data_IF_185024408812
#
_entry.id   IF_185024408812
#
_cell.length_a   1.000
_cell.length_b   1.000
_cell.length_c   1.000
_cell.angle_alpha   90.00
_cell.angle_beta   90.00
_cell.angle_gamma   90.00
#
_symmetry.space_group_name_H-M   'P 1'
#
loop_
_entity.id
_entity.type
_entity.pdbx_description
1 polymer ?
#
# COMPACT_ATOMS: atom_id res chain seq x y z
N UNK A 1 36.74 -2.37 -59.01
CA UNK A 1 35.41 -1.70 -58.68
C UNK A 1 34.86 -2.54 -57.64
N UNK A 2 34.71 -1.76 -56.42
CA UNK A 2 34.90 -2.99 -55.27
C UNK A 2 33.52 -2.23 -54.83
N UNK A 3 32.40 -2.98 -54.33
CA UNK A 3 31.02 -2.94 -54.05
C UNK A 3 31.23 -2.63 -52.39
N UNK A 4 30.68 -2.10 -52.13
CA UNK A 4 30.78 -1.64 -50.41
C UNK A 4 29.38 -2.27 -50.10
N UNK A 5 29.51 -3.34 -49.02
CA UNK A 5 28.08 -3.99 -49.03
C UNK A 5 27.69 -2.58 -46.65
N UNK A 6 26.68 -2.34 -47.20
CA UNK A 6 25.90 -1.48 -46.44
C UNK A 6 25.06 -2.23 -46.07
N UNK A 7 24.83 -3.01 -44.74
CA UNK A 7 24.29 -3.90 -44.60
C UNK A 7 24.47 -4.59 -42.64
N UNK A 8 24.24 -3.62 -41.75
CA UNK A 8 23.93 -4.00 -40.41
C UNK A 8 23.48 -2.91 -40.11
N UNK A 9 22.25 -2.29 -39.81
CA UNK A 9 21.90 -1.58 -38.84
C UNK A 9 21.55 -2.42 -37.67
N UNK A 10 21.70 -3.05 -36.60
CA UNK A 10 21.23 -3.58 -35.60
C UNK A 10 19.80 -3.07 -35.18
N UNK A 11 19.13 -3.94 -35.45
CA UNK A 11 17.77 -3.54 -34.36
C UNK A 11 18.12 -3.60 -32.61
N UNK A 12 18.32 -2.13 -32.54
CA UNK A 12 18.63 -1.68 -30.89
C UNK A 12 16.86 -2.30 -30.64
N UNK A 13 16.70 -3.59 -29.61
CA UNK A 13 15.35 -3.94 -29.40
C UNK A 13 15.13 -2.82 -28.10
N UNK A 14 14.28 -2.41 -28.60
CA UNK A 14 13.70 -1.31 -27.37
C UNK A 14 13.25 -2.73 -26.20
N UNK A 15 14.28 -2.37 -24.87
CA UNK A 15 13.95 -3.29 -23.85
C UNK A 15 12.34 -2.56 -23.44
N UNK A 16 11.35 -3.38 -23.72
CA UNK A 16 10.06 -2.57 -23.16
C UNK A 16 10.53 -2.75 -21.56
N UNK A 17 10.74 -1.54 -21.02
CA UNK A 17 10.83 -1.52 -19.67
C UNK A 17 9.59 -1.78 -19.06
N UNK A 18 9.42 -3.23 -18.09
CA UNK A 18 8.44 -3.35 -17.12
C UNK A 18 8.46 -2.39 -16.59
N UNK A 19 7.10 -1.93 -16.22
CA UNK A 19 6.71 -0.56 -15.29
C UNK A 19 6.80 -1.24 -13.94
N UNK A 20 7.34 -0.75 -12.84
CA UNK A 20 7.64 -0.49 -11.46
C UNK A 20 6.68 -1.15 -10.97
N UNK A 21 6.50 -2.66 -10.27
CA UNK A 21 5.31 -3.10 -9.37
C UNK A 21 5.32 -1.75 -8.24
N UNK A 22 4.09 -1.59 -7.94
CA UNK A 22 3.79 -0.51 -7.56
C UNK A 22 3.69 -0.95 -5.81
N UNK A 23 3.74 0.36 -5.28
CA UNK A 23 4.16 0.55 -3.72
C UNK A 23 2.20 0.63 -2.90
N UNK A 24 2.55 -0.40 -1.94
CA UNK A 24 1.14 0.00 -1.27
C UNK A 24 1.70 0.45 0.08
N UNK A 25 0.88 1.43 0.74
CA UNK A 25 1.08 1.80 2.15
C UNK A 25 -0.55 1.59 2.85
N UNK A 26 -0.76 0.49 3.59
CA UNK A 26 -1.52 -0.11 3.97
C UNK A 26 -2.27 0.33 5.90
N UNK A 27 -3.25 1.36 5.98
CA UNK A 27 -3.51 1.47 7.43
C UNK A 27 -5.06 0.98 7.68
N UNK A 28 -4.85 0.55 8.90
CA UNK A 28 -6.19 0.11 9.66
C UNK A 28 -7.22 1.03 10.13
N UNK A 29 -7.95 1.80 9.49
CA UNK A 29 -9.05 2.58 10.12
C UNK A 29 -8.84 3.92 10.77
N UNK A 30 -7.02 4.27 11.20
CA UNK A 30 -7.17 5.10 11.65
C UNK A 30 -5.73 6.22 10.79
N UNK A 31 -4.67 6.60 11.91
CA UNK A 31 -3.87 7.40 11.42
C UNK A 31 -2.58 6.68 10.90
N UNK A 32 -2.06 6.92 9.76
CA UNK A 32 -0.50 6.47 9.14
C UNK A 32 0.08 6.66 10.03
N UNK A 33 0.84 5.49 9.95
CA UNK A 33 2.35 5.48 10.99
C UNK A 33 3.47 6.53 9.94
N UNK A 34 4.20 7.47 10.94
CA UNK A 34 5.08 8.61 9.34
C UNK A 34 6.42 7.63 9.42
N UNK A 35 6.49 6.55 10.02
CA UNK A 35 7.78 5.98 9.80
C UNK A 35 7.47 5.05 8.59
N UNK A 36 5.92 4.40 8.39
CA UNK A 36 5.19 3.52 7.45
C UNK A 36 5.50 4.24 6.09
N UNK A 37 4.85 5.49 6.23
CA UNK A 37 4.61 6.84 5.45
C UNK A 37 5.70 7.28 4.44
N UNK A 38 7.09 7.26 5.15
CA UNK A 38 8.22 7.72 5.08
C UNK A 38 8.90 6.87 4.11
N UNK A 39 8.76 5.62 4.62
CA UNK A 39 9.20 4.47 3.60
C UNK A 39 8.67 3.67 2.50
N UNK A 40 7.13 4.38 2.57
CA UNK A 40 6.66 3.68 1.42
C UNK A 40 6.62 4.98 0.02
N UNK A 41 6.97 6.44 0.78
CA UNK A 41 7.54 7.61 -0.27
C UNK A 41 8.09 7.51 -0.94
N UNK A 42 9.77 7.08 0.04
CA UNK A 42 10.84 6.49 -0.27
C UNK A 42 11.01 5.99 -1.47
N UNK A 43 10.47 4.23 -1.11
CA UNK A 43 10.70 3.14 -1.61
C UNK A 43 10.06 3.74 -3.30
N UNK A 44 8.91 4.34 -3.09
CA UNK A 44 7.95 4.60 -4.50
C UNK A 44 8.58 5.89 -5.58
N UNK A 45 9.75 6.79 -5.27
CA UNK A 45 10.86 7.71 -5.06
C UNK A 45 11.43 6.58 -5.71
N UNK A 46 12.34 6.01 -4.82
CA UNK A 46 13.80 5.69 -5.95
C UNK A 46 13.51 4.36 -6.54
N UNK A 47 12.44 3.53 -7.07
CA UNK A 47 11.51 2.53 -8.18
C UNK A 47 11.09 3.15 -9.13
N UNK A 48 10.61 4.50 -8.67
CA UNK A 48 9.39 5.53 -9.68
C UNK A 48 8.43 4.22 -9.89
N UNK A 49 7.90 4.20 -8.50
CA UNK A 49 6.56 3.47 -8.30
C UNK A 49 5.53 4.24 -8.13
N UNK A 50 4.09 3.94 -8.61
CA UNK A 50 3.09 4.35 -8.23
C UNK A 50 3.05 3.75 -6.31
N UNK A 51 2.40 4.93 -5.65
CA UNK A 51 1.95 4.52 -4.19
C UNK A 51 0.26 4.47 -4.37
N UNK A 52 -0.44 3.14 -3.75
CA UNK A 52 -1.11 2.88 -3.35
C UNK A 52 -1.14 2.82 -1.88
N UNK A 53 -2.25 3.96 -1.41
CA UNK A 53 -2.71 3.93 -0.07
C UNK A 53 -3.71 3.43 0.06
N UNK A 54 -3.97 2.57 1.24
CA UNK A 54 -5.02 1.90 1.49
C UNK A 54 -5.62 1.86 2.62
N UNK A 55 -6.80 2.50 2.53
CA UNK A 55 -7.46 2.47 4.35
C UNK A 55 -8.38 1.49 4.44
N UNK A 56 -7.83 0.67 5.35
CA UNK A 56 -8.82 -0.13 5.77
C UNK A 56 -9.91 -0.54 6.67
N UNK A 57 -11.62 -0.61 6.64
CA UNK A 57 -12.12 -0.11 7.58
C UNK A 57 -12.51 -1.55 7.90
N UNK A 58 -12.26 -2.06 9.46
CA UNK A 58 -13.05 -3.42 9.91
C UNK A 58 -14.48 -2.87 9.96
N UNK A 59 -15.47 -4.43 9.18
CA UNK A 59 -16.99 -4.08 9.60
C UNK A 59 -17.11 -5.28 10.61
N UNK A 60 -18.00 -4.46 11.77
CA UNK A 60 -18.49 -5.35 12.44
C UNK A 60 -19.14 -6.63 12.00
N UNK A 61 -19.43 -7.74 12.92
CA UNK A 61 -20.08 -8.94 11.96
C UNK A 61 -21.74 -9.18 12.18
N UNK A 62 -22.17 -8.30 13.17
CA UNK A 62 -23.24 -7.82 13.58
C UNK A 62 -23.54 -6.22 12.92
N UNK A 63 -25.14 -6.50 12.97
CA UNK A 63 -25.59 -5.17 12.82
C UNK A 63 -25.99 -4.64 14.09
N UNK A 64 -26.53 -5.07 15.11
CA UNK A 64 -26.97 -4.85 16.07
C UNK A 64 -25.60 -3.83 16.68
N UNK A 65 -24.11 -4.43 16.92
CA UNK A 65 -22.93 -3.92 17.53
C UNK A 65 -22.81 -2.28 16.43
N UNK A 66 -23.13 -1.91 15.05
CA UNK A 66 -23.03 -0.75 14.63
C UNK A 66 -23.99 0.21 15.32
N UNK A 67 -25.29 -0.11 15.92
CA UNK A 67 -26.07 0.63 16.51
C UNK A 67 -25.28 1.12 18.04
N UNK A 68 -24.50 0.41 18.30
CA UNK A 68 -23.71 0.80 19.15
C UNK A 68 -22.65 1.22 19.21
N UNK A 69 -21.89 0.83 17.94
CA UNK A 69 -20.47 1.61 17.09
C UNK A 69 -20.65 2.38 16.96
N UNK A 70 -21.79 3.14 16.95
CA UNK A 70 -22.20 4.93 16.37
C UNK A 70 -21.55 5.40 17.28
N UNK A 71 -21.92 5.02 18.62
CA UNK A 71 -21.30 5.61 20.16
C UNK A 71 -19.82 5.28 20.26
N UNK A 72 -19.53 4.38 19.89
CA UNK A 72 -18.19 3.83 20.15
C UNK A 72 -17.22 3.22 19.26
N UNK A 73 -16.98 5.01 18.24
CA UNK A 73 -15.33 4.96 17.35
C UNK A 73 -15.00 3.89 16.40
N UNK A 74 -15.53 3.21 16.01
CA UNK A 74 -15.06 2.05 14.82
C UNK A 74 -15.21 2.57 13.24
N UNK A 75 -16.08 3.46 12.85
CA UNK A 75 -15.91 3.94 12.09
C UNK A 75 -15.01 5.54 11.95
N UNK A 76 -14.10 5.45 11.04
CA UNK A 76 -12.95 6.76 10.79
C UNK A 76 -13.66 8.02 11.27
N UNK A 77 -13.35 8.73 12.00
CA UNK A 77 -13.63 10.40 11.74
C UNK A 77 -13.23 10.81 10.80
N UNK A 78 -13.76 11.66 10.43
CA UNK A 78 -13.44 12.97 9.47
C UNK A 78 -12.01 13.14 9.38
N UNK A 79 -11.31 13.18 10.07
CA UNK A 79 -10.22 13.81 10.90
C UNK A 79 -8.95 12.87 10.42
N UNK A 80 -9.46 11.58 10.56
CA UNK A 80 -8.92 10.26 10.72
C UNK A 80 -8.35 10.10 9.14
N UNK A 81 -9.76 10.64 7.76
CA UNK A 81 -9.61 10.68 6.64
C UNK A 81 -8.85 11.75 5.91
N UNK A 82 -9.36 12.61 6.45
CA UNK A 82 -8.45 14.04 6.39
C UNK A 82 -6.53 13.65 6.49
N UNK A 83 -6.58 13.24 6.99
CA UNK A 83 -5.10 12.94 7.48
C UNK A 83 -4.45 11.74 6.26
N UNK A 84 -5.18 10.92 5.75
CA UNK A 84 -4.99 9.79 4.75
C UNK A 84 -4.72 10.40 3.50
N UNK A 85 -5.70 11.68 3.17
CA UNK A 85 -5.71 12.56 2.17
C UNK A 85 -4.70 13.46 2.49
N UNK A 86 -4.29 13.95 3.50
CA UNK A 86 -2.73 14.39 3.80
C UNK A 86 -1.49 13.82 3.18
N UNK A 87 -1.39 12.56 3.51
CA UNK A 87 -0.65 11.57 2.89
C UNK A 87 -0.53 11.53 1.34
N UNK A 88 -1.81 11.21 1.27
CA UNK A 88 -1.60 11.08 -0.28
C UNK A 88 -1.14 12.39 -1.49
N UNK A 89 -1.51 13.78 -0.69
CA UNK A 89 -1.14 14.91 -0.97
C UNK A 89 0.13 15.13 -1.04
N UNK A 90 0.76 14.81 -0.45
CA UNK A 90 2.58 15.11 0.31
C UNK A 90 2.74 14.07 -0.53
N UNK A 91 2.82 12.98 -1.29
CA UNK A 91 3.41 11.81 -2.21
C UNK A 91 3.26 12.18 -3.51
N UNK A 92 1.98 12.97 -3.60
CA UNK A 92 1.48 13.68 -5.17
C UNK A 92 1.95 14.84 -5.19
N UNK A 93 2.60 15.58 -4.42
CA UNK A 93 3.69 16.99 -4.57
C UNK A 93 4.83 16.57 -4.14
N UNK A 94 5.05 15.56 -4.60
CA UNK A 94 6.52 15.20 -4.88
C UNK A 94 6.62 13.90 -5.77
N UNK A 95 5.56 14.50 -6.86
CA UNK A 95 5.87 13.97 -8.04
C UNK A 95 4.99 12.19 -8.38
N UNK A 96 4.68 11.39 -6.81
CA UNK A 96 4.48 10.03 -7.33
C UNK A 96 2.72 10.11 -7.65
N UNK A 97 2.67 9.28 -8.42
CA UNK A 97 1.42 8.54 -9.08
C UNK A 97 0.55 8.51 -7.74
N UNK A 98 -0.33 8.62 -7.48
CA UNK A 98 -0.95 7.75 -5.76
C UNK A 98 -2.56 7.50 -6.13
N UNK A 99 -2.68 6.85 -5.74
CA UNK A 99 -4.25 5.76 -5.45
C UNK A 99 -4.49 6.29 -4.24
N UNK A 100 -5.79 6.66 -3.87
CA UNK A 100 -6.61 6.98 -2.52
C UNK A 100 -7.63 5.16 -2.64
N UNK A 101 -7.30 4.38 -2.06
CA UNK A 101 -8.26 3.15 -1.61
C UNK A 101 -9.04 3.00 -0.55
N UNK A 102 -10.39 3.10 -0.63
CA UNK A 102 -10.81 2.71 0.60
C UNK A 102 -11.96 1.18 0.69
N UNK A 103 -11.20 0.36 1.58
CA UNK A 103 -11.34 -0.92 1.84
C UNK A 103 -12.29 -0.92 2.95
N UNK A 104 -13.51 -1.10 3.21
CA UNK A 104 -14.50 -2.10 4.37
C UNK A 104 -14.74 -3.32 4.13
N UNK A 105 -14.30 -3.91 4.47
CA UNK A 105 -14.45 -5.45 4.98
C UNK A 105 -14.82 -6.17 6.41
N UNK A 106 -15.54 -7.27 6.41
CA UNK A 106 -15.33 -8.29 7.49
C UNK A 106 -14.14 -8.98 7.99
N UNK A 107 -13.41 -8.74 7.12
CA UNK A 107 -12.00 -9.88 6.93
C UNK A 107 -11.00 -8.95 6.00
N UNK A 108 -10.75 -7.94 6.67
CA UNK A 108 -9.93 -6.45 6.18
C UNK A 108 -8.31 -7.68 5.64
N UNK A 109 -8.09 -8.05 6.73
CA UNK A 109 -6.39 -8.91 6.02
C UNK A 109 -6.34 -9.98 4.66
N UNK A 110 -7.93 -10.39 4.33
CA UNK A 110 -7.84 -11.53 3.28
C UNK A 110 -8.28 -10.18 2.40
N UNK A 111 -9.14 -9.21 2.50
CA UNK A 111 -9.46 -8.50 1.02
C UNK A 111 -8.11 -7.72 1.15
N UNK A 112 -7.12 -7.56 1.92
CA UNK A 112 -5.93 -6.66 1.56
C UNK A 112 -4.82 -7.62 0.71
N UNK A 113 -4.85 -9.45 1.22
CA UNK A 113 -4.11 -10.01 0.39
C UNK A 113 -4.65 -10.13 -1.14
N UNK A 114 -6.26 -10.11 -1.44
CA UNK A 114 -6.46 -9.92 -2.56
C UNK A 114 -6.21 -8.49 -3.51
N UNK A 115 -6.38 -7.76 -2.72
CA UNK A 115 -5.78 -6.42 -3.63
C UNK A 115 -4.51 -6.21 -3.61
N UNK A 116 -3.55 -6.87 -2.89
CA UNK A 116 -2.19 -6.84 -3.05
C UNK A 116 -1.66 -7.67 -4.71
N UNK A 117 -2.76 -9.13 -4.40
CA UNK A 117 -2.42 -9.90 -5.70
C UNK A 117 -3.41 -9.09 -7.34
N UNK A 118 -4.56 -9.01 -6.90
CA UNK A 118 -4.91 -8.46 -8.14
C UNK A 118 -4.17 -6.75 -8.87
N UNK A 119 -3.49 -6.19 -7.60
CA UNK A 119 -2.37 -4.92 -8.25
C UNK A 119 -1.18 -5.23 -7.98
N UNK A 120 -1.16 -6.46 -8.14
CA UNK A 120 0.26 -6.77 -8.39
C UNK A 120 1.68 -5.91 -7.86
N UNK A 121 1.21 -5.60 -6.42
CA UNK A 121 1.86 -4.98 -5.42
C UNK A 121 3.21 -5.52 -5.39
N UNK A 122 4.93 -4.97 -5.32
CA UNK A 122 6.02 -4.98 -5.42
C UNK A 122 6.25 -5.07 -3.77
N UNK A 123 6.03 -4.17 -2.86
CA UNK A 123 6.31 -3.96 -1.76
C UNK A 123 4.95 -3.46 -0.82
N UNK A 124 4.41 -4.15 0.57
CA UNK A 124 3.30 -3.81 1.03
C UNK A 124 4.10 -2.98 2.29
N UNK A 125 3.94 -1.82 2.74
CA UNK A 125 3.98 -1.08 4.29
C UNK A 125 2.93 -1.42 4.88
N UNK A 126 2.98 -1.81 6.21
CA UNK A 126 1.83 -2.13 7.04
C UNK A 126 2.40 -0.89 7.97
N UNK A 127 1.82 0.13 8.11
CA UNK A 127 1.45 0.93 9.11
C UNK A 127 0.58 2.16 9.90
N UNK A 128 -0.36 0.68 10.44
CA UNK A 128 -1.52 0.68 11.51
C UNK A 128 -0.69 1.31 12.65
N UNK A 129 -1.68 2.35 13.15
CA UNK A 129 -1.48 3.00 14.25
C UNK A 129 -1.28 2.09 15.43
N UNK A 130 -0.05 2.22 15.76
CA UNK A 130 0.31 1.33 16.66
C UNK A 130 -0.16 1.11 18.16
N UNK A 131 -1.08 2.04 18.48
CA UNK A 131 -1.86 2.24 20.10
C UNK A 131 -3.27 1.18 19.64
N UNK A 132 -3.56 1.31 18.51
CA UNK A 132 -4.92 0.52 18.47
C UNK A 132 -4.72 -1.09 17.52
N UNK A 133 -3.67 -1.84 17.22
CA UNK A 133 -3.03 -2.78 16.73
C UNK A 133 -2.10 -3.42 16.93
N UNK A 134 -2.15 -4.17 17.97
CA UNK A 134 -1.58 -5.55 18.67
C UNK A 134 -0.33 -5.87 17.90
N UNK A 135 0.55 -5.93 18.88
CA UNK A 135 1.88 -6.36 17.88
C UNK A 135 2.14 -7.85 16.71
N UNK A 136 1.24 -8.99 17.55
CA UNK A 136 0.88 -9.97 16.82
C UNK A 136 0.04 -10.49 15.78
N UNK A 137 -0.98 -9.40 15.55
CA UNK A 137 -2.01 -9.03 14.63
C UNK A 137 -1.04 -8.60 13.71
N UNK A 138 0.19 -7.60 13.82
CA UNK A 138 0.95 -6.88 12.40
C UNK A 138 1.70 -8.16 12.05
N UNK A 139 2.58 -9.18 13.25
CA UNK A 139 3.80 -9.95 13.04
C UNK A 139 2.70 -11.06 11.83
N UNK A 140 1.14 -11.26 12.07
CA UNK A 140 0.06 -12.86 11.61
C UNK A 140 -0.39 -11.88 10.11
N UNK A 141 -0.48 -10.62 10.15
CA UNK A 141 -0.41 -9.98 8.77
C UNK A 141 0.46 -10.11 8.05
N UNK A 142 1.39 -9.67 8.34
CA UNK A 142 3.12 -9.75 7.72
C UNK A 142 3.10 -11.33 6.92
N UNK A 143 2.92 -12.08 8.28
CA UNK A 143 3.28 -13.90 7.41
C UNK A 143 1.95 -13.95 6.47
N UNK A 144 1.23 -13.74 6.75
CA UNK A 144 0.00 -14.12 5.76
C UNK A 144 -0.16 -13.58 4.93
N UNK A 145 0.58 -12.31 4.20
CA UNK A 145 0.81 -11.36 3.10
C UNK A 145 2.06 -12.18 2.19
N UNK A 146 2.90 -12.29 2.75
CA UNK A 146 4.43 -12.90 2.72
C UNK A 146 3.90 -14.83 1.94
N UNK A 147 2.88 -15.14 2.55
CA UNK A 147 2.75 -16.43 2.21
C UNK A 147 1.36 -16.82 1.41
N UNK A 148 1.00 -15.77 0.60
CA UNK A 148 0.23 -16.09 0.07
C UNK A 148 0.28 -14.61 -1.50
N UNK A 149 0.82 -13.84 -1.18
CA UNK A 149 1.47 -13.15 -2.43
C UNK A 149 3.02 -12.72 -2.14
N UNK A 150 3.51 -12.68 -3.56
CA UNK A 150 4.99 -12.54 -4.37
C UNK A 150 5.58 -11.38 -4.20
N UNK A 151 5.06 -10.61 -2.79
CA UNK A 151 5.32 -8.99 -2.87
C UNK A 151 6.42 -9.09 -1.52
N UNK A 152 7.60 -8.04 -1.12
CA UNK A 152 8.14 -7.62 0.35
C UNK A 152 7.39 -6.72 1.21
N UNK A 153 6.99 -7.29 2.25
CA UNK A 153 6.14 -6.54 3.14
C UNK A 153 7.18 -5.89 4.34
N UNK A 154 7.20 -4.69 4.56
CA UNK A 154 7.77 -4.06 6.04
C UNK A 154 6.70 -3.90 6.19
N UNK A 155 7.36 -3.58 8.38
CA UNK A 155 6.24 -3.39 9.34
C UNK A 155 7.13 -2.27 10.16
N UNK A 156 6.20 -1.02 10.66
CA UNK A 156 6.67 -0.29 11.12
C UNK A 156 7.40 -1.20 12.24
N UNK A 157 8.94 -0.45 12.56
CA UNK A 157 9.17 -0.61 14.00
C UNK A 157 8.61 -0.73 15.13
N UNK A 158 8.15 -1.09 16.20
CA UNK A 158 7.78 -0.49 17.61
C UNK A 158 8.98 0.88 18.19
N UNK A 159 8.58 1.67 17.80
CA UNK A 159 9.31 2.65 18.26
C UNK A 159 9.76 2.60 19.88
N UNK A 160 10.99 2.43 20.72
CA UNK A 160 11.26 2.35 21.61
C UNK A 160 10.21 3.79 22.36
#
# INVERSE_FOLDING_TARGET
>A
MAAVDQSTLGHAGVATAVAPRPVMLATLSVRVDPAAERVAIDAALETGARLLLVNLIWLPPHPATLTLAREYATLPHEEDLDEVRATAGRAAALGIPTELLRVSSRRPLAALIELVREREVGLVVLGPDRRRSPRWWRALAARRIRARADCLVWIAPDGG
#
